data_IF_172834204554
#
_entry.id   IF_172834204554
#
_cell.length_a   1.000
_cell.length_b   1.000
_cell.length_c   1.000
_cell.angle_alpha   90.00
_cell.angle_beta   90.00
_cell.angle_gamma   90.00
#
_symmetry.space_group_name_H-M   'P 1'
#
loop_
_entity.id
_entity.type
_entity.pdbx_description
1 polymer ?
#
# COMPACT_ATOMS: atom_id res chain seq x y z
N UNK A 1 -35.47 25.24 -13.55
CA UNK A 1 -35.37 24.56 -13.87
C UNK A 1 -33.58 24.33 -13.40
N UNK A 2 -33.36 23.77 -12.88
CA UNK A 2 -32.15 23.61 -11.69
C UNK A 2 -30.94 22.36 -12.60
N UNK A 3 -30.32 22.62 -13.29
CA UNK A 3 -29.73 21.94 -14.09
C UNK A 3 -28.36 21.29 -13.01
N UNK A 4 -28.48 20.17 -12.46
CA UNK A 4 -27.35 19.42 -11.51
C UNK A 4 -25.70 19.68 -12.87
N UNK A 5 -24.67 19.60 -12.00
CA UNK A 5 -23.48 19.47 -12.64
C UNK A 5 -23.15 18.05 -12.59
N UNK A 6 -22.88 18.00 -13.89
CA UNK A 6 -22.59 16.36 -14.12
C UNK A 6 -20.77 16.19 -12.87
N UNK A 7 -21.22 14.98 -12.54
CA UNK A 7 -20.24 14.39 -11.68
C UNK A 7 -19.01 14.32 -12.49
N UNK A 8 -17.53 14.68 -12.45
CA UNK A 8 -16.03 14.50 -13.06
C UNK A 8 -16.08 13.26 -13.03
N UNK A 9 -15.71 12.51 -14.25
CA UNK A 9 -15.25 10.94 -13.86
C UNK A 9 -13.95 10.73 -13.07
N UNK A 10 -14.15 9.86 -12.46
CA UNK A 10 -12.97 10.05 -10.98
C UNK A 10 -11.85 9.46 -12.25
N UNK A 11 -10.94 9.81 -11.92
CA UNK A 11 -9.89 9.37 -12.44
C UNK A 11 -9.54 7.76 -12.53
N UNK A 12 -9.59 7.38 -13.54
CA UNK A 12 -9.45 5.76 -13.90
C UNK A 12 -8.61 5.01 -13.30
N UNK A 13 -8.77 4.27 -11.84
CA UNK A 13 -8.06 3.74 -11.21
C UNK A 13 -7.62 2.48 -11.96
N UNK A 14 -6.49 2.59 -12.56
CA UNK A 14 -5.71 1.18 -13.01
C UNK A 14 -5.99 -0.04 -11.72
N UNK A 15 -6.60 -1.03 -12.05
CA UNK A 15 -6.35 -2.18 -11.06
C UNK A 15 -4.87 -2.25 -10.76
N UNK A 16 -4.44 -2.93 -9.39
CA UNK A 16 -3.03 -3.51 -9.33
C UNK A 16 -3.14 -4.78 -9.56
N UNK A 17 -1.95 -5.26 -10.28
CA UNK A 17 -1.84 -6.62 -10.86
C UNK A 17 -0.87 -7.34 -9.45
N UNK A 18 -0.85 -8.35 -9.99
CA UNK A 18 -0.06 -9.67 -9.21
C UNK A 18 1.26 -9.13 -8.81
N UNK A 19 1.90 -8.71 -10.07
CA UNK A 19 2.96 -8.37 -10.73
C UNK A 19 3.49 -7.31 -9.73
N UNK A 20 2.69 -6.66 -9.97
CA UNK A 20 3.11 -4.76 -8.91
C UNK A 20 3.11 -5.62 -7.54
N UNK A 21 2.06 -6.41 -6.77
CA UNK A 21 1.95 -7.20 -5.54
C UNK A 21 3.13 -7.33 -5.84
N UNK A 22 3.76 -8.19 -6.16
CA UNK A 22 5.31 -9.17 -5.95
C UNK A 22 6.41 -8.43 -6.16
N UNK A 23 6.69 -7.32 -6.40
CA UNK A 23 7.34 -6.25 -6.54
C UNK A 23 7.39 -5.19 -5.75
N UNK A 24 6.35 -4.93 -5.28
CA UNK A 24 6.15 -4.30 -3.85
C UNK A 24 6.71 -4.79 -2.78
N UNK A 25 6.06 -6.22 -2.51
CA UNK A 25 6.97 -7.37 -1.38
C UNK A 25 8.63 -7.44 -1.97
N UNK A 26 9.05 -6.94 -2.73
CA UNK A 26 10.63 -7.95 -3.10
C UNK A 26 10.91 -6.42 -2.51
N UNK A 27 10.57 -5.01 -2.06
CA UNK A 27 11.56 -4.02 -2.15
C UNK A 27 10.61 -3.87 -0.98
N UNK A 28 9.84 -3.95 -0.05
CA UNK A 28 9.06 -4.35 0.92
C UNK A 28 10.57 -5.07 1.85
N UNK A 29 10.87 -6.35 1.84
CA UNK A 29 11.48 -7.33 2.56
C UNK A 29 12.84 -6.60 2.30
N UNK A 30 13.38 -5.96 1.28
CA UNK A 30 14.69 -5.29 1.07
C UNK A 30 14.94 -4.32 1.98
N UNK A 31 13.79 -4.07 2.58
CA UNK A 31 14.00 -2.19 3.02
C UNK A 31 13.28 -2.14 4.58
N UNK A 32 12.97 -3.19 5.42
CA UNK A 32 12.47 -3.61 6.18
C UNK A 32 12.85 -2.96 7.42
N UNK A 33 13.77 -2.74 7.84
CA UNK A 33 14.85 -2.24 8.78
C UNK A 33 14.94 -0.49 8.56
N UNK A 34 14.72 0.18 7.38
CA UNK A 34 14.60 1.35 6.90
C UNK A 34 13.35 1.78 7.55
N UNK A 35 12.75 0.95 6.61
CA UNK A 35 10.91 1.41 6.95
C UNK A 35 10.60 1.19 8.71
N UNK A 36 11.33 0.00 9.54
CA UNK A 36 11.53 0.30 10.70
C UNK A 36 11.71 1.34 11.60
N UNK A 37 12.80 2.10 11.19
CA UNK A 37 13.53 3.17 11.76
C UNK A 37 12.66 4.63 11.47
N UNK A 38 12.11 4.43 10.28
CA UNK A 38 11.29 5.58 9.93
C UNK A 38 9.71 5.74 10.69
N UNK A 39 9.42 4.54 11.26
CA UNK A 39 8.26 4.51 11.76
C UNK A 39 8.25 5.51 13.31
N UNK A 40 7.14 6.62 13.43
CA UNK A 40 5.99 6.75 13.00
C UNK A 40 5.75 7.47 11.50
N UNK A 41 5.37 6.76 10.28
CA UNK A 41 4.49 7.50 9.50
C UNK A 41 3.82 8.10 9.48
N UNK A 42 3.03 9.20 8.92
CA UNK A 42 1.98 9.66 8.81
C UNK A 42 1.53 10.17 7.39
N UNK A 43 0.10 9.69 7.09
CA UNK A 43 -0.30 10.26 5.78
C UNK A 43 -1.49 11.05 5.68
N UNK A 44 -1.89 11.21 4.68
CA UNK A 44 -3.30 12.15 5.05
C UNK A 44 -4.18 10.85 5.56
N UNK A 45 -4.84 11.26 6.35
CA UNK A 45 -6.23 10.09 7.12
C UNK A 45 -5.38 8.61 7.81
N UNK A 46 -4.13 8.72 7.65
CA UNK A 46 -3.56 6.84 8.20
C UNK A 46 -2.33 7.48 8.78
N UNK A 47 -1.91 6.64 10.03
CA UNK A 47 -0.70 6.85 10.70
C UNK A 47 -0.30 5.38 10.77
N UNK A 48 1.06 4.99 10.63
CA UNK A 48 1.84 3.32 10.42
C UNK A 48 2.04 3.42 11.77
N UNK A 49 1.99 2.66 12.77
CA UNK A 49 2.89 2.24 13.46
C UNK A 49 3.67 1.11 13.62
N UNK A 50 4.74 0.95 14.68
CA UNK A 50 5.30 -0.25 14.46
C UNK A 50 4.68 -1.98 14.39
N UNK A 51 3.24 -2.00 15.35
CA UNK A 51 2.27 -3.07 14.75
C UNK A 51 1.54 -3.27 13.46
N UNK A 52 1.83 -2.19 12.31
CA UNK A 52 1.67 -2.44 11.23
C UNK A 52 2.55 -3.23 10.08
N UNK A 53 3.62 -3.73 11.00
CA UNK A 53 4.79 -4.52 9.95
C UNK A 53 4.26 -5.49 10.42
N UNK A 54 3.96 -6.19 11.59
CA UNK A 54 3.31 -7.19 11.73
C UNK A 54 2.06 -7.97 10.74
N UNK A 55 1.07 -6.94 10.67
CA UNK A 55 -0.14 -6.86 10.23
C UNK A 55 0.46 -7.23 8.35
N UNK A 56 1.10 -6.32 8.29
CA UNK A 56 1.75 -6.32 6.59
C UNK A 56 2.19 -7.73 6.57
N UNK A 57 3.25 -8.15 7.10
CA UNK A 57 4.02 -9.43 7.02
C UNK A 57 3.10 -10.63 7.29
N UNK A 58 1.54 -10.68 7.86
CA UNK A 58 0.81 -11.53 8.07
C UNK A 58 0.17 -11.83 6.56
N UNK A 59 -0.10 -10.26 6.21
CA UNK A 59 -1.25 -10.26 4.76
C UNK A 59 0.08 -10.98 3.52
N UNK A 60 1.04 -10.47 3.78
CA UNK A 60 2.19 -11.02 2.55
C UNK A 60 2.34 -12.48 3.17
N UNK A 61 2.06 -12.75 4.22
CA UNK A 61 2.28 -14.41 4.26
C UNK A 61 0.92 -15.06 3.44
N UNK A 62 -0.14 -14.54 3.65
CA UNK A 62 -1.90 -15.05 3.03
C UNK A 62 -1.57 -15.19 1.98
N UNK A 63 -0.88 -13.69 0.95
CA UNK A 63 -0.85 -13.45 -0.63
C UNK A 63 0.43 -14.70 -0.97
N UNK A 64 1.17 -14.67 -0.48
CA UNK A 64 2.44 -15.77 -0.97
C UNK A 64 1.86 -17.32 -0.81
N UNK A 65 0.88 -17.46 -0.16
CA UNK A 65 0.18 -18.94 0.12
C UNK A 65 -1.23 -19.13 -0.31
N UNK A 66 -1.52 -17.95 -1.85
CA UNK A 66 -2.78 -17.96 -2.14
C UNK A 66 -3.74 -17.75 -1.88
N UNK A 67 -3.68 -17.44 -0.33
CA UNK A 67 -5.52 -17.32 0.47
C UNK A 67 -5.92 -15.76 0.25
N UNK A 68 -4.89 -14.96 -0.29
CA UNK A 68 -5.32 -13.37 -0.62
C UNK A 68 -5.76 -13.14 -1.47
N UNK A 69 -6.93 -12.63 -2.01
CA UNK A 69 -7.59 -12.41 -3.30
C UNK A 69 -6.78 -11.12 -3.56
N UNK A 70 -6.96 -10.94 -5.22
CA UNK A 70 -5.83 -9.58 -5.75
C UNK A 70 -6.64 -7.87 -5.08
N UNK A 71 -7.61 -8.10 -4.86
CA UNK A 71 -8.05 -7.24 -4.94
C UNK A 71 -8.11 -6.47 -2.98
N UNK A 72 -8.05 -7.57 -2.22
CA UNK A 72 -7.06 -7.60 -1.30
C UNK A 72 -5.85 -6.97 -0.91
N UNK A 73 -4.87 -7.97 -1.75
CA UNK A 73 -3.74 -7.71 -1.88
C UNK A 73 -3.56 -6.10 -1.80
N UNK A 74 -4.37 -5.51 -3.06
CA UNK A 74 -3.66 -4.31 -3.33
C UNK A 74 -3.97 -3.62 -2.47
N UNK A 75 -5.36 -3.29 -1.45
CA UNK A 75 -5.47 -2.53 -0.08
C UNK A 75 -4.38 -3.00 0.80
N UNK A 76 -4.33 -4.19 1.37
CA UNK A 76 -3.56 -4.12 2.71
C UNK A 76 -2.02 -4.72 2.39
N UNK A 77 -1.80 -4.75 0.93
CA UNK A 77 -0.10 -5.18 0.87
C UNK A 77 0.47 -3.97 0.02
N UNK A 78 -0.46 -3.85 -0.94
CA UNK A 78 0.37 -2.66 -2.16
C UNK A 78 0.36 -1.45 -1.72
N UNK A 79 -0.72 -0.64 -1.09
CA UNK A 79 -1.15 0.44 -0.67
C UNK A 79 -0.17 0.77 0.52
N UNK A 80 -0.26 0.29 1.41
CA UNK A 80 0.76 0.83 2.41
C UNK A 80 2.38 0.53 1.94
N UNK A 81 2.73 -0.62 1.63
CA UNK A 81 3.96 -0.54 0.89
C UNK A 81 4.08 0.67 0.09
N UNK A 82 3.55 1.50 -0.99
CA UNK A 82 3.37 2.31 -1.48
C UNK A 82 3.99 4.01 -1.12
N UNK A 83 3.02 4.02 0.57
CA UNK A 83 3.11 5.01 1.16
C UNK A 83 4.86 4.80 1.46
N UNK A 84 5.39 3.81 2.42
CA UNK A 84 6.28 3.65 3.08
C UNK A 84 7.38 3.60 1.47
N UNK A 85 7.88 3.28 0.54
CA UNK A 85 8.23 3.81 -0.68
C UNK A 85 8.34 5.39 -0.69
N UNK A 86 7.35 6.13 -1.08
CA UNK A 86 7.17 7.64 -0.82
C UNK A 86 8.08 8.32 0.35
N UNK A 87 7.69 7.87 1.30
CA UNK A 87 8.19 8.70 2.50
C UNK A 87 10.00 8.28 2.45
N UNK A 88 10.39 7.19 2.11
CA UNK A 88 11.39 6.82 2.24
C UNK A 88 12.25 7.40 0.94
N UNK A 89 11.58 7.47 -0.42
CA UNK A 89 12.54 8.36 -1.42
C UNK A 89 12.66 9.65 -1.17
N UNK A 90 11.26 10.35 -0.51
CA UNK A 90 11.19 12.01 -0.55
C UNK A 90 12.24 12.10 0.58
N UNK A 91 12.82 11.68 1.49
CA UNK A 91 13.77 11.99 2.64
C UNK A 91 15.31 11.75 1.89
N UNK A 92 15.61 10.84 0.50
CA UNK A 92 16.54 10.84 0.29
C UNK A 92 17.29 12.34 -0.60
#
# INVERSE_FOLDING_TARGET
>A
MSSTPAAKPSPEHKPVTAEQIDRAIAWYEANVEAIAAALPISTPGVLYKAGCLESLSRSISTWKNGTLPLNLAGCYIHRPISFFYKELTTKS
#
